data_IF_678686435798
#
_entry.id   IF_678686435798
#
_cell.length_a   1.000
_cell.length_b   1.000
_cell.length_c   1.000
_cell.angle_alpha   90.00
_cell.angle_beta   90.00
_cell.angle_gamma   90.00
#
_symmetry.space_group_name_H-M   'P 1'
#
loop_
_entity.id
_entity.type
_entity.pdbx_description
1 polymer ?
#
# COMPACT_ATOMS: atom_id res chain seq x y z
N UNK A 1 12.34 -8.39 4.72
CA UNK A 1 12.12 -8.94 5.60
C UNK A 1 11.23 -7.94 7.18
N UNK A 2 10.31 -8.75 7.80
CA UNK A 2 9.80 -7.75 9.06
C UNK A 2 10.01 -7.25 9.87
N UNK A 3 10.73 -6.02 10.42
CA UNK A 3 11.57 -5.39 11.33
C UNK A 3 10.53 -6.19 12.54
N UNK A 4 10.97 -6.09 13.88
CA UNK A 4 11.09 -7.05 15.40
C UNK A 4 9.46 -5.98 15.16
N UNK A 5 8.41 -6.71 15.77
CA UNK A 5 6.88 -5.63 16.45
C UNK A 5 6.31 -5.67 15.47
N UNK A 6 6.95 -5.94 14.10
CA UNK A 6 5.46 -5.71 13.02
C UNK A 6 5.27 -6.94 12.21
N UNK A 7 3.94 -6.93 12.07
CA UNK A 7 2.50 -7.88 11.38
C UNK A 7 2.29 -7.45 10.35
N UNK A 8 2.12 -7.88 9.55
CA UNK A 8 1.58 -7.32 7.77
C UNK A 8 0.35 -7.63 7.85
N UNK A 9 -0.82 -6.96 7.49
CA UNK A 9 -2.17 -7.40 7.89
C UNK A 9 -2.42 -7.43 6.11
N UNK A 10 -2.11 -6.41 4.68
CA UNK A 10 -2.61 -6.69 3.92
C UNK A 10 -1.48 -5.93 2.84
N UNK A 11 -1.14 -6.47 1.51
CA UNK A 11 -0.28 -6.04 0.78
C UNK A 11 -1.00 -5.47 -1.01
N UNK A 12 -0.86 -4.50 -1.33
CA UNK A 12 -1.39 -3.91 -2.66
C UNK A 12 -0.66 -4.75 -3.71
N UNK A 13 -0.79 -5.65 -4.67
CA UNK A 13 -0.04 -6.64 -5.45
C UNK A 13 0.05 -5.68 -6.74
N UNK A 14 -1.30 -4.80 -6.72
CA UNK A 14 -1.34 -4.88 -8.06
C UNK A 14 -0.30 -3.32 -8.32
N UNK A 15 -0.51 -2.53 -7.27
CA UNK A 15 0.12 -1.33 -7.00
C UNK A 15 1.63 -1.02 -8.00
N UNK A 16 2.61 -2.00 -7.95
CA UNK A 16 3.40 -1.95 -9.03
C UNK A 16 3.62 -2.22 -10.68
N UNK A 17 2.44 -2.64 -10.43
CA UNK A 17 2.12 -3.05 -12.27
C UNK A 17 1.08 -1.96 -12.56
N UNK A 18 0.33 -1.01 -12.00
CA UNK A 18 -0.25 -0.05 -12.14
C UNK A 18 0.58 1.10 -12.19
N UNK A 19 1.51 1.35 -11.45
CA UNK A 19 2.10 2.55 -11.30
C UNK A 19 3.50 2.43 -11.13
N UNK A 20 4.22 3.51 -11.58
CA UNK A 20 5.97 3.51 -11.42
C UNK A 20 6.05 3.88 -10.25
N UNK A 21 6.30 3.22 -8.88
CA UNK A 21 6.80 3.97 -7.71
C UNK A 21 7.66 4.24 -7.63
N UNK A 22 8.24 5.22 -7.26
CA UNK A 22 9.47 6.23 -7.45
C UNK A 22 9.55 6.23 -5.66
N UNK A 23 8.97 6.27 -5.02
CA UNK A 23 9.74 6.24 -3.39
C UNK A 23 7.95 5.80 -2.52
N UNK A 24 8.58 6.16 -1.40
CA UNK A 24 7.67 5.77 -0.67
C UNK A 24 8.07 6.39 1.05
N UNK A 25 6.72 6.58 1.82
CA UNK A 25 6.64 7.07 2.81
C UNK A 25 5.52 6.21 4.27
N UNK A 26 5.84 6.14 5.61
CA UNK A 26 4.87 5.54 6.14
C UNK A 26 4.31 6.37 6.82
N UNK A 27 2.90 6.31 7.10
CA UNK A 27 1.89 7.09 7.90
C UNK A 27 1.21 6.34 9.18
N UNK A 28 0.66 6.97 9.75
CA UNK A 28 -0.37 6.68 10.27
C UNK A 28 -2.19 6.26 9.75
N UNK A 29 -2.94 6.18 10.34
CA UNK A 29 -4.28 5.95 10.08
C UNK A 29 -5.09 6.23 11.33
N UNK A 30 -6.33 7.06 11.16
CA UNK A 30 -7.05 7.22 12.14
C UNK A 30 -8.39 6.37 11.81
N UNK A 31 -8.49 5.32 13.00
CA UNK A 31 -9.24 4.13 12.82
C UNK A 31 -10.73 4.38 13.75
N UNK A 32 -11.46 3.42 13.66
CA UNK A 32 -12.76 3.16 14.47
C UNK A 32 -11.78 1.52 15.56
N UNK A 33 -12.93 1.43 16.29
CA UNK A 33 -12.57 0.39 17.15
C UNK A 33 -12.88 -1.05 16.28
N UNK A 34 -13.88 -1.21 15.59
CA UNK A 34 -14.40 -2.04 14.90
C UNK A 34 -13.65 -2.03 13.91
N UNK A 35 -12.77 -1.12 13.13
CA UNK A 35 -12.05 -1.30 12.07
C UNK A 35 -10.77 -1.89 12.31
N UNK A 36 -9.90 -2.04 13.61
CA UNK A 36 -8.99 -2.08 14.35
C UNK A 36 -9.06 -3.96 14.38
N UNK A 37 -10.62 -4.55 14.73
CA UNK A 37 -10.60 -5.63 15.33
C UNK A 37 -10.64 -6.04 13.68
N UNK A 38 -11.49 -5.53 12.44
CA UNK A 38 -11.11 -6.26 11.40
C UNK A 38 -9.81 -6.51 10.74
N UNK A 39 -8.80 -5.78 10.99
CA UNK A 39 -7.91 -5.93 10.36
C UNK A 39 -6.92 -6.78 11.15
N UNK A 40 -7.34 -6.75 12.59
CA UNK A 40 -6.83 -8.43 13.21
C UNK A 40 -6.54 -9.54 12.82
N UNK A 41 -8.42 -9.36 12.00
CA UNK A 41 -7.99 -10.81 10.94
C UNK A 41 -7.91 -10.57 9.21
N UNK A 42 -7.18 -9.65 9.12
CA UNK A 42 -6.63 -9.32 7.35
C UNK A 42 -7.72 -9.38 7.08
N UNK A 43 -9.16 -8.28 7.21
CA UNK A 43 -10.16 -8.17 6.38
C UNK A 43 -10.18 -6.78 5.44
N UNK A 44 -8.80 -6.97 4.89
CA UNK A 44 -9.34 -5.44 4.05
C UNK A 44 -8.96 -5.89 2.66
N UNK A 45 -9.61 -4.93 1.67
CA UNK A 45 -8.66 -4.86 0.46
C UNK A 45 -8.30 -3.37 0.21
N UNK A 46 -6.49 -3.36 0.03
CA UNK A 46 -5.98 -2.14 -0.53
C UNK A 46 -5.64 -1.85 -2.23
N UNK A 47 -6.47 -2.81 -3.24
CA UNK A 47 -6.19 -2.99 -4.36
C UNK A 47 -6.57 -1.49 -5.15
N UNK A 48 -7.91 -0.74 -4.65
CA UNK A 48 -8.56 0.26 -5.67
C UNK A 48 -8.55 1.45 -4.51
N UNK A 49 -7.17 1.19 -3.70
CA UNK A 49 -6.89 2.00 -2.69
C UNK A 49 -6.21 3.42 -3.07
N UNK A 50 -6.05 4.61 -2.49
CA UNK A 50 -5.51 6.29 -3.08
C UNK A 50 -5.13 6.92 -2.56
N UNK A 51 -4.69 7.69 -2.08
CA UNK A 51 -4.46 8.49 -1.33
C UNK A 51 -4.77 10.13 -1.62
N UNK A 52 -5.62 11.23 -1.37
CA UNK A 52 -6.11 12.36 -1.55
C UNK A 52 -5.52 13.75 -0.68
N UNK A 53 -5.49 14.59 -0.89
CA UNK A 53 -5.59 15.90 0.01
C UNK A 53 -6.97 16.61 -0.47
N UNK A 54 -7.60 16.53 0.70
CA UNK A 54 -8.74 17.26 1.02
C UNK A 54 -8.35 18.20 2.71
N UNK A 55 -8.64 19.89 2.12
CA UNK A 55 -8.43 20.71 3.21
C UNK A 55 -6.86 21.06 4.10
N UNK A 56 -6.26 20.81 3.14
CA UNK A 56 -4.94 20.29 3.37
C UNK A 56 -4.51 18.58 4.51
N UNK A 57 -5.00 18.07 4.88
CA UNK A 57 -5.09 16.65 4.92
C UNK A 57 -4.72 15.93 4.27
N UNK A 58 -4.42 15.08 4.42
CA UNK A 58 -4.30 13.44 3.36
C UNK A 58 -5.12 12.38 4.14
N UNK A 59 -6.34 12.00 3.09
CA UNK A 59 -6.90 10.75 3.51
C UNK A 59 -7.31 9.56 2.30
N UNK A 60 -7.56 8.12 2.96
CA UNK A 60 -7.27 7.11 2.05
C UNK A 60 -8.42 7.14 1.53
N UNK A 61 -8.78 6.71 0.65
CA UNK A 61 -10.07 6.32 -0.04
C UNK A 61 -9.60 5.63 -0.80
N UNK A 62 -10.89 4.36 -1.04
CA UNK A 62 -11.08 3.10 -2.26
C UNK A 62 -10.67 1.89 -1.49
N UNK A 63 -10.26 2.14 0.19
CA UNK A 63 -9.65 0.86 0.92
C UNK A 63 -10.88 0.49 1.62
N UNK A 64 -11.34 -0.72 1.38
CA UNK A 64 -12.80 -1.47 1.91
C UNK A 64 -11.87 -2.31 3.36
N UNK A 65 -12.88 -1.89 4.40
CA UNK A 65 -12.58 -2.45 5.82
C UNK A 65 -13.88 -3.11 5.57
N UNK A 66 -13.34 -4.81 5.90
CA UNK A 66 -14.98 -5.46 6.31
C UNK A 66 -15.35 -4.86 7.84
N UNK A 67 -17.21 -4.79 7.47
CA UNK A 67 -17.54 -4.99 9.26
C UNK A 67 -16.54 -5.98 10.23
N UNK A 68 -16.86 -5.70 11.20
CA UNK A 68 -16.45 -6.84 12.13
C UNK A 68 -18.03 -7.64 12.36
N UNK A 69 -17.55 -9.29 12.51
CA UNK A 69 -18.71 -9.80 12.52
C UNK A 69 -19.83 -9.80 13.10
N UNK A 70 -19.02 -9.03 14.63
CA UNK A 70 -20.16 -9.32 16.16
C UNK A 70 -20.60 -7.86 16.40
N UNK A 71 -19.83 -6.50 15.14
CA UNK A 71 -20.25 -5.48 15.10
C UNK A 71 -22.03 -5.60 14.86
N UNK A 72 -22.77 -5.04 15.22
CA UNK A 72 -24.43 -4.92 14.89
C UNK A 72 -24.86 -3.67 15.33
N UNK A 73 -25.24 -2.23 14.81
CA UNK A 73 -25.60 -1.34 15.02
C UNK A 73 -24.67 -0.26 15.28
N UNK A 74 -24.38 0.21 16.80
CA UNK A 74 -23.52 1.35 17.34
C UNK A 74 -22.05 -0.05 17.32
N UNK A 75 -21.30 0.43 16.61
CA UNK A 75 -19.70 0.19 16.65
C UNK A 75 -19.77 -0.46 15.24
N UNK A 76 -20.73 -0.41 14.29
CA UNK A 76 -20.40 -1.14 13.08
C UNK A 76 -20.13 0.06 11.96
N UNK A 77 -19.00 -0.04 10.98
CA UNK A 77 -18.20 0.98 10.45
C UNK A 77 -18.47 0.74 8.69
N UNK A 78 -18.80 1.70 8.32
CA UNK A 78 -18.91 1.53 6.75
C UNK A 78 -17.77 1.24 6.22
N UNK A 79 -17.89 0.08 4.89
CA UNK A 79 -16.53 -0.53 4.47
C UNK A 79 -15.82 0.41 3.76
N UNK A 80 -15.82 1.30 3.40
CA UNK A 80 -15.24 2.03 2.12
C UNK A 80 -15.02 3.64 2.46
N UNK A 81 -15.39 3.98 4.11
CA UNK A 81 -15.43 5.27 4.80
C UNK A 81 -14.13 5.78 4.07
N UNK A 82 -13.96 7.30 4.05
CA UNK A 82 -12.72 7.37 3.71
C UNK A 82 -11.99 7.83 5.32
N UNK A 83 -10.33 7.32 5.61
CA UNK A 83 -9.95 7.51 6.60
C UNK A 83 -8.82 8.41 6.42
N UNK A 84 -8.64 9.17 7.61
CA UNK A 84 -7.50 10.48 7.67
C UNK A 84 -6.22 9.54 7.59
N UNK A 85 -5.16 9.83 6.78
CA UNK A 85 -3.48 9.03 7.21
C UNK A 85 -3.01 10.21 8.00
N UNK A 86 -2.43 10.04 9.16
CA UNK A 86 -0.97 10.73 10.22
C UNK A 86 0.16 10.58 9.78
N UNK A 87 0.64 12.04 9.42
CA UNK A 87 1.67 12.49 9.05
C UNK A 87 2.30 13.95 9.26
N UNK A 88 3.51 14.23 9.73
CA UNK A 88 4.14 15.10 10.15
C UNK A 88 3.93 16.24 9.04
N UNK A 89 3.95 17.34 9.83
CA UNK A 89 3.42 18.75 8.87
C UNK A 89 4.20 19.06 7.80
N UNK A 90 5.53 18.91 8.49
CA UNK A 90 6.55 18.46 7.17
C UNK A 90 6.16 17.69 6.03
N UNK A 91 6.13 16.49 6.72
CA UNK A 91 5.70 15.41 5.70
C UNK A 91 4.67 15.98 4.40
N UNK A 92 3.76 15.93 4.99
CA UNK A 92 2.17 16.43 4.17
C UNK A 92 2.45 18.00 3.31
N UNK A 93 3.74 18.92 3.56
CA UNK A 93 3.49 19.74 2.54
C UNK A 93 4.45 19.30 1.98
N UNK A 94 5.29 18.52 1.80
CA UNK A 94 6.83 18.24 1.23
C UNK A 94 6.07 16.76 -0.13
N UNK A 95 5.00 16.30 0.35
CA UNK A 95 4.19 15.72 0.10
C UNK A 95 3.39 16.05 -1.04
N UNK A 96 3.12 17.29 -0.77
CA UNK A 96 1.42 18.00 -1.38
C UNK A 96 2.22 18.31 -2.64
N UNK A 97 3.16 19.40 -2.02
CA UNK A 97 4.43 20.02 -3.25
C UNK A 97 5.08 19.18 -4.31
N UNK A 98 5.10 17.61 -3.97
CA UNK A 98 5.48 16.83 -5.20
C UNK A 98 4.36 16.53 -6.06
N UNK A 99 3.45 16.04 -5.46
CA UNK A 99 2.43 15.93 -6.03
C UNK A 99 1.90 16.86 -6.90
N UNK A 100 1.50 18.48 -6.74
CA UNK A 100 1.04 18.97 -7.84
C UNK A 100 2.67 19.60 -8.64
N UNK A 101 3.56 19.19 -8.25
CA UNK A 101 4.70 19.50 -9.08
C UNK A 101 5.05 18.38 -10.31
N UNK A 102 5.00 17.25 -9.77
CA UNK A 102 4.66 16.03 -10.46
C UNK A 102 3.68 15.08 -10.84
N UNK A 103 2.52 15.23 -10.26
CA UNK A 103 1.30 15.18 -11.09
C UNK A 103 1.15 13.41 -10.63
N UNK A 104 2.10 12.42 -9.45
CA UNK A 104 2.00 11.52 -9.02
C UNK A 104 0.85 11.51 -8.35
N UNK A 105 0.45 10.26 -7.92
CA UNK A 105 -0.38 9.33 -7.38
C UNK A 105 0.23 8.96 -6.20
N UNK A 106 -0.41 9.17 -4.94
CA UNK A 106 -0.10 8.47 -3.45
C UNK A 106 -1.06 7.04 -3.56
N UNK A 107 -0.69 6.14 -3.35
CA UNK A 107 -1.40 4.48 -3.38
C UNK A 107 -0.73 3.96 -2.29
N UNK A 108 -1.83 3.46 -1.48
CA UNK A 108 -1.21 2.32 -0.21
C UNK A 108 -0.80 0.73 -0.95
N UNK A 109 0.43 1.08 0.13
CA UNK A 109 1.10 -0.58 -0.90
C UNK A 109 0.96 -1.49 0.20
N UNK A 110 0.92 -1.51 1.53
CA UNK A 110 1.01 -2.14 2.22
C UNK A 110 0.21 -1.50 4.08
N UNK A 111 -0.34 -2.53 4.48
CA UNK A 111 -0.76 -1.81 5.94
C UNK A 111 -0.64 -3.20 6.97
N UNK A 112 0.00 -2.63 8.07
CA UNK A 112 0.90 -3.56 8.97
C UNK A 112 0.63 -3.04 10.46
N UNK A 113 0.22 -4.12 11.72
CA UNK A 113 0.65 -3.75 12.51
C UNK A 113 2.01 -3.24 13.04
N UNK A 114 2.79 -2.04 13.67
CA UNK A 114 3.77 -1.83 13.88
C UNK A 114 3.75 -1.50 15.73
N UNK A 115 4.28 -2.26 16.37
CA UNK A 115 4.01 -1.55 17.99
C UNK A 115 2.62 -1.52 18.76
N UNK A 116 1.33 -2.46 17.59
CA UNK A 116 0.32 -2.58 17.95
C UNK A 116 -0.45 -1.33 18.09
N UNK A 117 -0.07 -0.59 16.95
CA UNK A 117 -0.50 0.72 15.91
C UNK A 117 -0.55 0.26 14.57
N UNK A 118 -1.47 0.84 13.61
CA UNK A 118 -1.85 0.29 12.18
C UNK A 118 -1.06 1.38 11.92
N UNK A 119 -0.20 0.95 10.71
CA UNK A 119 0.60 1.89 9.96
C UNK A 119 0.24 1.29 8.61
N UNK A 120 0.18 3.10 7.31
CA UNK A 120 0.35 2.23 6.03
C UNK A 120 1.63 2.78 5.72
N UNK A 121 1.60 1.62 4.47
CA UNK A 121 3.09 2.38 3.72
C UNK A 121 2.37 3.27 2.54
N UNK A 122 2.52 4.27 2.30
CA UNK A 122 2.22 5.07 0.68
C UNK A 122 3.37 5.07 -0.05
N UNK A 123 3.00 4.90 -1.62
CA UNK A 123 3.96 4.71 -2.59
C UNK A 123 3.82 6.01 -3.20
N UNK A 124 4.76 6.25 -4.06
CA UNK A 124 4.42 7.78 -4.57
C UNK A 124 5.12 7.52 -6.32
N UNK A 125 4.20 7.40 -7.16
CA UNK A 125 3.86 7.12 -8.31
C UNK A 125 3.09 7.67 -9.63
N UNK A 126 3.49 7.35 -10.92
CA UNK A 126 2.61 7.41 -11.70
C UNK A 126 1.85 6.46 -12.43
N UNK A 127 0.72 6.63 -12.58
CA UNK A 127 0.03 5.58 -13.45
C UNK A 127 0.75 5.42 -14.36
N UNK A 128 0.65 3.83 -15.31
CA UNK A 128 1.11 3.34 -16.14
C UNK A 128 0.40 3.34 -17.39
N UNK A 129 0.59 3.92 -18.54
CA UNK A 129 -0.02 3.46 -19.70
C UNK A 129 -0.15 1.76 -20.07
N UNK A 130 -0.79 1.89 -20.77
CA UNK A 130 -0.80 0.41 -21.79
C UNK A 130 0.96 -0.45 -21.88
N UNK A 131 1.20 0.40 -22.81
CA UNK A 131 2.81 0.38 -22.95
C UNK A 131 3.56 0.43 -22.00
N UNK A 132 3.65 0.60 -21.12
CA UNK A 132 4.34 0.41 -19.73
C UNK A 132 4.04 -0.48 -18.85
N UNK A 133 2.82 -0.71 -18.81
CA UNK A 133 2.64 -1.90 -18.30
C UNK A 133 3.00 -3.30 -18.82
N UNK A 134 3.06 -3.63 -20.78
CA UNK A 134 3.53 -4.64 -20.91
C UNK A 134 5.18 -4.28 -20.73
N UNK A 135 5.93 -3.51 -21.21
CA UNK A 135 7.17 -3.36 -20.67
C UNK A 135 7.59 -3.99 -19.36
N UNK A 136 6.93 -3.53 -18.92
CA UNK A 136 7.08 -3.63 -16.92
C UNK A 136 6.99 -5.57 -16.89
N UNK A 137 6.09 -6.21 -17.73
CA UNK A 137 5.66 -7.63 -17.49
C UNK A 137 7.13 -8.36 -18.45
N UNK A 138 6.96 -7.84 -19.47
CA UNK A 138 8.32 -8.64 -19.84
C UNK A 138 9.82 -8.15 -19.69
N UNK A 139 9.90 -6.95 -18.60
CA UNK A 139 11.33 -6.86 -17.63
C UNK A 139 10.96 -7.91 -16.78
N UNK A 140 9.81 -8.04 -16.54
CA UNK A 140 10.29 -9.46 -15.59
C UNK A 140 10.13 -10.51 -15.68
N UNK A 141 9.86 -10.89 -16.56
CA UNK A 141 9.83 -12.14 -17.59
C UNK A 141 11.31 -12.22 -17.85
N UNK A 142 12.17 -11.62 -18.12
CA UNK A 142 13.28 -11.50 -18.38
C UNK A 142 14.19 -11.80 -17.32
N UNK A 143 13.99 -10.95 -16.27
CA UNK A 143 14.73 -11.30 -14.99
C UNK A 143 14.51 -12.75 -14.88
N UNK A 144 13.20 -13.06 -14.51
CA UNK A 144 12.77 -14.78 -14.38
C UNK A 144 14.01 -15.67 -15.15
N UNK A 145 13.65 -15.51 -16.14
CA UNK A 145 14.33 -16.86 -17.05
C UNK A 145 16.30 -16.28 -16.54
N UNK A 146 16.65 -15.11 -16.18
CA UNK A 146 17.73 -14.93 -16.20
C UNK A 146 17.88 -15.66 -14.89
N UNK A 147 17.60 -15.57 -14.10
CA UNK A 147 17.53 -16.01 -12.81
C UNK A 147 17.37 -17.77 -12.48
N UNK A 148 16.57 -18.38 -13.41
CA UNK A 148 16.37 -19.67 -13.51
C UNK A 148 17.76 -20.20 -14.28
N UNK A 149 18.28 -19.57 -15.61
CA UNK A 149 19.40 -20.28 -15.84
C UNK A 149 20.80 -19.69 -15.39
N UNK A 150 20.92 -18.80 -14.34
CA UNK A 150 21.81 -18.99 -13.20
C UNK A 150 21.71 -19.56 -12.19
N UNK A 151 20.93 -20.21 -11.35
CA UNK A 151 20.29 -21.04 -10.92
C UNK A 151 20.28 -22.83 -11.27
N UNK A 152 20.18 -22.54 -12.38
CA UNK A 152 20.57 -24.57 -13.39
C UNK A 152 22.05 -24.03 -12.91
N UNK A 153 23.01 -23.29 -13.73
CA UNK A 153 24.41 -22.86 -13.26
C UNK A 153 25.08 -23.24 -12.10
N UNK A 154 24.29 -22.81 -11.21
CA UNK A 154 25.19 -23.30 -9.63
C UNK A 154 24.55 -24.46 -9.08
N UNK A 155 23.74 -25.14 -9.73
CA UNK A 155 23.28 -26.36 -9.63
C UNK A 155 24.35 -27.48 -10.50
N UNK A 156 24.68 -26.81 -11.10
CA UNK A 156 25.53 -27.91 -12.27
C UNK A 156 27.26 -27.88 -11.02
N UNK A 157 27.66 -26.67 -11.12
CA UNK A 157 28.71 -26.20 -10.14
C UNK A 157 29.20 -27.03 -8.96
N UNK A 158 27.70 -27.15 -8.62
CA UNK A 158 28.16 -27.94 -6.80
C UNK A 158 27.94 -29.36 -6.96
N UNK A 159 27.98 -29.81 -8.45
CA UNK A 159 27.95 -31.59 -8.48
C UNK A 159 29.63 -31.55 -8.48
#
# INVERSE_FOLDING_TARGET
MAQPGTKIIASNRRARHDYAISDSIEAGISLLGSEVKSLREAQVQLNDGFARFRSGELWLEGVAIAPYGFAVGFGAHEQDRPRKLLLHRAELKRLSDQVDRERVSIIPLAMYFKNGRVKVELGIGKGRTKADKRQSIAAKDAQRDIEREMGRRLSLIHI
#
